data_IF_059674864414
#
_entry.id   IF_059674864414
#
_cell.length_a   1.000
_cell.length_b   1.000
_cell.length_c   1.000
_cell.angle_alpha   90.00
_cell.angle_beta   90.00
_cell.angle_gamma   90.00
#
_symmetry.space_group_name_H-M   'P 1'
#
loop_
_entity.id
_entity.type
_entity.pdbx_description
1 polymer ?
2 non-polymer ?
3 non-polymer ?
4 non-polymer ?
5 non-polymer ?
6 water ?
#
# COMPACT_ATOMS: atom_id res chain seq x y z
N UNK A 3 -11.32 -5.33 26.58
CA UNK A 3 -12.32 -5.16 27.69
C UNK A 3 -13.08 -6.45 27.93
N UNK A 4 -13.46 -6.67 29.19
CA UNK A 4 -14.36 -7.76 29.57
C UNK A 4 -15.73 -7.15 29.59
N UNK A 5 -16.66 -7.71 28.82
CA UNK A 5 -17.99 -7.12 28.66
C UNK A 5 -19.07 -8.07 29.16
N UNK A 6 -20.29 -7.56 29.27
CA UNK A 6 -21.44 -8.37 29.67
C UNK A 6 -21.90 -9.29 28.53
N UNK A 7 -22.13 -8.70 27.35
CA UNK A 7 -22.69 -9.45 26.22
C UNK A 7 -21.63 -9.65 25.16
N UNK A 8 -20.68 -10.53 25.44
CA UNK A 8 -19.53 -10.75 24.54
C UNK A 8 -19.97 -11.23 23.15
N UNK A 9 -20.85 -12.23 23.12
CA UNK A 9 -21.27 -12.87 21.87
C UNK A 9 -22.06 -11.93 20.96
N UNK A 10 -23.04 -11.24 21.54
CA UNK A 10 -23.88 -10.29 20.83
C UNK A 10 -23.04 -9.12 20.31
N UNK A 11 -22.05 -8.69 21.09
CA UNK A 11 -21.14 -7.59 20.72
C UNK A 11 -20.28 -7.93 19.51
N UNK A 12 -19.70 -9.13 19.51
CA UNK A 12 -18.76 -9.51 18.44
C UNK A 12 -19.50 -9.76 17.14
N UNK A 13 -20.65 -10.43 17.26
CA UNK A 13 -21.60 -10.58 16.16
C UNK A 13 -22.01 -9.22 15.62
N UNK A 14 -22.33 -8.27 16.50
CA UNK A 14 -22.72 -6.92 16.07
C UNK A 14 -21.59 -6.22 15.31
N UNK A 15 -20.37 -6.30 15.83
CA UNK A 15 -19.17 -5.74 15.19
C UNK A 15 -18.97 -6.40 13.82
N UNK A 16 -18.95 -7.74 13.80
CA UNK A 16 -18.84 -8.47 12.51
C UNK A 16 -19.98 -8.15 11.53
N UNK A 17 -21.22 -8.05 12.03
CA UNK A 17 -22.34 -7.67 11.19
C UNK A 17 -22.22 -6.25 10.61
N UNK A 18 -21.76 -5.32 11.41
CA UNK A 18 -21.51 -3.94 10.92
C UNK A 18 -20.44 -3.93 9.86
N UNK A 19 -19.37 -4.70 10.11
CA UNK A 19 -18.31 -4.83 9.13
C UNK A 19 -18.87 -5.46 7.84
N UNK A 20 -19.64 -6.53 7.96
CA UNK A 20 -20.28 -7.13 6.77
C UNK A 20 -21.01 -6.08 5.92
N UNK A 21 -21.84 -5.29 6.58
CA UNK A 21 -22.67 -4.27 5.93
C UNK A 21 -21.80 -3.19 5.27
N UNK A 22 -20.78 -2.72 6.00
CA UNK A 22 -19.86 -1.70 5.44
C UNK A 22 -19.09 -2.27 4.23
N UNK A 23 -18.62 -3.51 4.32
CA UNK A 23 -17.91 -4.08 3.18
C UNK A 23 -18.80 -4.22 1.94
N UNK A 24 -20.03 -4.68 2.14
CA UNK A 24 -21.02 -4.74 1.07
C UNK A 24 -21.24 -3.36 0.40
N UNK A 25 -21.40 -2.31 1.22
CA UNK A 25 -21.50 -0.93 0.73
C UNK A 25 -20.26 -0.48 -0.04
N UNK A 26 -19.09 -0.83 0.48
CA UNK A 26 -17.82 -0.50 -0.16
C UNK A 26 -17.72 -1.10 -1.56
N UNK A 27 -18.12 -2.36 -1.67
CA UNK A 27 -18.10 -3.08 -2.92
C UNK A 27 -19.11 -2.52 -3.91
N UNK A 28 -20.33 -2.27 -3.44
CA UNK A 28 -21.39 -1.65 -4.25
C UNK A 28 -20.92 -0.32 -4.82
N UNK A 29 -20.22 0.46 -3.99
CA UNK A 29 -19.67 1.73 -4.46
C UNK A 29 -18.69 1.53 -5.63
N UNK A 30 -17.77 0.58 -5.49
CA UNK A 30 -16.80 0.33 -6.56
C UNK A 30 -17.50 -0.09 -7.86
N UNK A 31 -18.50 -0.96 -7.73
CA UNK A 31 -19.29 -1.44 -8.87
C UNK A 31 -19.98 -0.30 -9.61
N UNK A 32 -20.25 0.79 -8.90
CA UNK A 32 -20.94 1.94 -9.49
C UNK A 32 -20.02 2.85 -10.33
N UNK A 33 -18.70 2.68 -10.20
CA UNK A 33 -17.77 3.60 -10.87
C UNK A 33 -17.70 3.36 -12.37
N UNK A 34 -17.69 4.46 -13.13
CA UNK A 34 -17.62 4.39 -14.59
C UNK A 34 -16.48 5.27 -15.19
N UNK A 35 -15.70 5.92 -14.34
CA UNK A 35 -14.66 6.86 -14.78
C UNK A 35 -13.42 6.12 -15.30
N UNK A 36 -12.63 6.77 -16.21
CA UNK A 36 -11.36 6.17 -16.61
C UNK A 36 -10.54 5.71 -15.40
N UNK A 37 -9.95 4.53 -15.52
CA UNK A 37 -9.09 4.00 -14.47
C UNK A 37 -9.83 3.38 -13.31
N UNK A 38 -11.15 3.23 -13.45
CA UNK A 38 -11.95 2.62 -12.38
C UNK A 38 -11.95 1.08 -12.35
N UNK A 39 -11.25 0.43 -13.30
CA UNK A 39 -11.17 -1.04 -13.32
C UNK A 39 -9.75 -1.55 -13.55
N UNK A 40 -9.38 -2.60 -12.82
CA UNK A 40 -8.03 -3.16 -12.95
C UNK A 40 -7.92 -3.79 -14.36
N UNK A 41 -6.89 -3.41 -15.14
CA UNK A 41 -6.75 -3.97 -16.49
C UNK A 41 -5.53 -4.91 -16.62
N UNK A 42 -5.02 -5.35 -15.47
CA UNK A 42 -3.85 -6.24 -15.39
C UNK A 42 -4.12 -7.51 -14.53
N UNK A 43 -3.41 -8.62 -14.83
CA UNK A 43 -3.57 -9.83 -14.02
C UNK A 43 -2.91 -9.76 -12.63
N UNK A 44 -3.46 -10.50 -11.68
CA UNK A 44 -2.93 -10.59 -10.30
C UNK A 44 -2.38 -12.00 -10.05
N UNK A 45 -1.30 -12.10 -9.27
CA UNK A 45 -0.74 -13.39 -8.86
C UNK A 45 -0.30 -14.22 -10.07
N UNK A 46 0.29 -13.55 -11.06
CA UNK A 46 0.78 -14.22 -12.28
C UNK A 46 2.15 -14.84 -12.06
N UNK A 55 13.56 -8.01 -22.71
CA UNK A 55 14.97 -7.75 -23.05
C UNK A 55 15.69 -7.00 -21.92
N UNK A 56 16.28 -5.85 -22.26
CA UNK A 56 16.70 -4.83 -21.30
C UNK A 56 15.43 -4.20 -20.70
N UNK A 57 14.56 -5.02 -20.12
CA UNK A 57 13.27 -4.56 -19.58
C UNK A 57 13.51 -3.52 -18.48
N UNK A 58 12.84 -2.37 -18.56
CA UNK A 58 12.95 -1.33 -17.52
C UNK A 58 11.65 -1.23 -16.75
N UNK A 59 11.72 -1.30 -15.43
CA UNK A 59 10.50 -1.33 -14.61
C UNK A 59 10.57 -0.20 -13.58
N UNK A 60 9.49 0.55 -13.47
CA UNK A 60 9.39 1.60 -12.46
C UNK A 60 8.39 1.07 -11.39
N UNK A 61 8.91 0.82 -10.18
CA UNK A 61 8.13 0.33 -9.05
C UNK A 61 7.57 1.48 -8.24
N UNK A 62 6.27 1.39 -7.92
CA UNK A 62 5.57 2.43 -7.16
C UNK A 62 5.00 1.87 -5.88
N UNK A 63 5.37 2.45 -4.75
CA UNK A 63 4.59 2.28 -3.52
C UNK A 63 3.21 2.94 -3.74
N UNK A 64 2.20 2.49 -3.01
CA UNK A 64 0.83 3.03 -3.20
C UNK A 64 0.49 4.02 -2.06
N UNK A 65 0.33 3.48 -0.86
CA UNK A 65 -0.12 4.30 0.25
C UNK A 65 0.80 5.46 0.59
N UNK A 66 0.22 6.66 0.67
CA UNK A 66 0.95 7.88 1.05
C UNK A 66 1.96 8.27 -0.03
N UNK A 67 1.82 7.63 -1.18
CA UNK A 67 2.67 7.93 -2.34
C UNK A 67 1.81 8.33 -3.53
N UNK A 68 0.97 7.42 -4.01
CA UNK A 68 0.01 7.77 -5.06
C UNK A 68 -1.14 8.63 -4.55
N UNK A 69 -1.28 8.74 -3.23
CA UNK A 69 -2.19 9.73 -2.64
C UNK A 69 -1.48 10.39 -1.46
N UNK A 70 -1.88 11.62 -1.13
CA UNK A 70 -1.20 12.29 -0.01
C UNK A 70 -1.67 11.74 1.33
N UNK A 71 -0.73 11.61 2.25
CA UNK A 71 -1.02 11.11 3.60
C UNK A 71 -2.23 11.85 4.16
N UNK A 72 -3.19 11.10 4.69
CA UNK A 72 -4.47 11.63 5.15
C UNK A 72 -4.66 11.43 6.64
N UNK A 73 -4.89 12.52 7.37
CA UNK A 73 -5.25 12.38 8.79
C UNK A 73 -6.62 11.76 8.98
N UNK A 74 -7.52 11.94 8.00
CA UNK A 74 -8.80 11.27 7.96
C UNK A 74 -8.61 9.75 7.91
N UNK A 75 -7.68 9.28 7.08
CA UNK A 75 -7.37 7.84 7.03
C UNK A 75 -6.75 7.38 8.34
N UNK A 76 -5.72 8.09 8.80
CA UNK A 76 -5.19 7.84 10.15
C UNK A 76 -6.30 7.76 11.20
N UNK A 77 -7.21 8.74 11.21
CA UNK A 77 -8.27 8.77 12.22
C UNK A 77 -9.27 7.64 12.09
N UNK A 78 -9.72 7.37 10.86
CA UNK A 78 -10.62 6.24 10.59
C UNK A 78 -9.94 4.93 10.94
N UNK A 79 -8.66 4.82 10.56
CA UNK A 79 -7.89 3.62 10.88
C UNK A 79 -7.75 3.44 12.38
N UNK A 80 -7.46 4.53 13.10
CA UNK A 80 -7.38 4.48 14.57
C UNK A 80 -8.70 4.00 15.21
N UNK A 81 -9.83 4.54 14.75
CA UNK A 81 -11.14 4.13 15.25
C UNK A 81 -11.38 2.64 15.03
N UNK A 82 -11.00 2.18 13.85
CA UNK A 82 -11.09 0.76 13.42
C UNK A 82 -10.23 -0.14 14.32
N UNK A 83 -8.98 0.28 14.52
CA UNK A 83 -8.05 -0.45 15.33
C UNK A 83 -8.60 -0.49 16.77
N UNK A 84 -9.12 0.65 17.23
CA UNK A 84 -9.71 0.74 18.57
C UNK A 84 -10.81 -0.30 18.76
N UNK A 85 -11.69 -0.42 17.78
CA UNK A 85 -12.77 -1.40 17.88
C UNK A 85 -12.22 -2.83 17.88
N UNK A 86 -11.18 -3.07 17.09
CA UNK A 86 -10.52 -4.36 17.04
C UNK A 86 -9.85 -4.69 18.37
N UNK A 87 -9.12 -3.71 18.90
CA UNK A 87 -8.44 -3.82 20.18
C UNK A 87 -9.39 -4.18 21.34
N UNK A 88 -10.54 -3.53 21.36
CA UNK A 88 -11.52 -3.74 22.43
C UNK A 88 -12.06 -5.16 22.42
N UNK A 89 -12.02 -5.80 21.25
CA UNK A 89 -12.61 -7.12 21.05
C UNK A 89 -11.59 -8.25 20.95
N UNK A 90 -10.31 -7.91 21.02
CA UNK A 90 -9.25 -8.90 20.89
C UNK A 90 -8.23 -8.77 22.00
N UNK A 91 -8.36 -9.65 22.99
CA UNK A 91 -7.58 -9.58 24.22
C UNK A 91 -6.08 -9.87 24.10
N UNK A 92 -5.66 -10.39 22.96
CA UNK A 92 -4.25 -10.75 22.77
C UNK A 92 -3.36 -9.53 22.53
N UNK A 93 -3.95 -8.42 22.08
CA UNK A 93 -3.18 -7.18 21.86
C UNK A 93 -3.00 -6.40 23.16
N UNK A 94 -1.77 -5.94 23.42
CA UNK A 94 -1.52 -5.03 24.55
C UNK A 94 -1.91 -3.61 24.14
N UNK A 95 -2.15 -2.71 25.11
CA UNK A 95 -2.32 -1.29 24.78
C UNK A 95 -1.15 -0.74 23.95
N UNK A 96 0.10 -1.11 24.26
CA UNK A 96 1.24 -0.60 23.44
C UNK A 96 1.19 -1.11 21.99
N UNK A 97 0.81 -2.38 21.82
CA UNK A 97 0.57 -2.93 20.46
C UNK A 97 -0.39 -2.05 19.69
N UNK A 98 -1.52 -1.71 20.33
CA UNK A 98 -2.55 -0.91 19.67
C UNK A 98 -2.05 0.50 19.39
N UNK A 99 -1.42 1.12 20.39
CA UNK A 99 -0.84 2.45 20.20
C UNK A 99 0.13 2.50 19.02
N UNK A 100 1.03 1.51 18.94
CA UNK A 100 1.98 1.47 17.82
C UNK A 100 1.23 1.27 16.49
N UNK A 101 0.23 0.41 16.48
CA UNK A 101 -0.58 0.24 15.24
C UNK A 101 -1.24 1.52 14.80
N UNK A 102 -1.78 2.28 15.76
CA UNK A 102 -2.38 3.59 15.48
C UNK A 102 -1.43 4.52 14.74
N UNK A 103 -0.15 4.42 15.09
CA UNK A 103 0.89 5.26 14.51
C UNK A 103 1.44 4.69 13.21
N UNK A 104 1.38 3.36 13.04
CA UNK A 104 2.18 2.70 12.00
C UNK A 104 1.40 1.94 10.93
N UNK A 105 0.21 1.42 11.24
CA UNK A 105 -0.46 0.54 10.26
C UNK A 105 -0.78 1.28 8.96
N UNK A 106 -1.25 2.52 9.08
CA UNK A 106 -1.66 3.26 7.88
C UNK A 106 -0.44 3.77 7.07
N UNK A 107 0.75 3.55 7.61
CA UNK A 107 2.00 3.86 6.92
C UNK A 107 2.74 2.60 6.40
N UNK A 108 2.65 1.51 7.16
CA UNK A 108 3.53 0.36 6.96
C UNK A 108 2.79 -0.92 6.58
N UNK A 109 1.47 -0.89 6.75
CA UNK A 109 0.59 -2.05 6.42
C UNK A 109 1.12 -3.38 6.95
N UNK A 110 1.37 -4.34 6.09
CA UNK A 110 1.83 -5.65 6.55
C UNK A 110 3.04 -5.62 7.49
N UNK A 111 3.97 -4.67 7.29
CA UNK A 111 5.15 -4.64 8.17
C UNK A 111 4.71 -4.35 9.62
N UNK A 112 3.69 -3.51 9.76
CA UNK A 112 3.21 -3.10 11.09
C UNK A 112 2.61 -4.25 11.89
N UNK A 113 2.02 -5.22 11.19
CA UNK A 113 1.43 -6.39 11.86
C UNK A 113 2.32 -7.64 11.84
N UNK A 114 3.49 -7.54 11.19
CA UNK A 114 4.31 -8.72 10.94
C UNK A 114 4.68 -9.46 12.24
N UNK A 115 5.14 -8.69 13.24
CA UNK A 115 5.51 -9.25 14.52
C UNK A 115 4.29 -9.86 15.22
N UNK A 116 3.20 -9.11 15.23
CA UNK A 116 1.96 -9.58 15.89
C UNK A 116 1.46 -10.89 15.28
N UNK A 117 1.56 -10.99 13.95
CA UNK A 117 1.18 -12.17 13.21
C UNK A 117 2.13 -13.35 13.53
N UNK A 118 3.43 -13.10 13.52
CA UNK A 118 4.41 -14.16 13.76
C UNK A 118 4.22 -14.80 15.14
N UNK A 119 3.85 -13.97 16.10
CA UNK A 119 3.69 -14.43 17.48
C UNK A 119 2.24 -14.79 17.80
N UNK A 120 1.44 -14.88 16.74
CA UNK A 120 0.05 -15.31 16.85
C UNK A 120 -0.84 -14.50 17.80
N UNK A 121 -0.58 -13.19 17.85
CA UNK A 121 -1.40 -12.28 18.63
C UNK A 121 -2.47 -11.66 17.74
N UNK A 122 -2.30 -11.81 16.43
CA UNK A 122 -3.25 -11.28 15.43
C UNK A 122 -3.35 -12.26 14.27
N UNK A 123 -4.59 -12.51 13.84
CA UNK A 123 -4.92 -13.28 12.64
C UNK A 123 -4.96 -12.23 11.52
N UNK A 124 -4.02 -12.33 10.59
CA UNK A 124 -3.86 -11.30 9.55
C UNK A 124 -5.10 -11.06 8.69
N UNK A 125 -5.72 -12.15 8.22
CA UNK A 125 -6.93 -12.02 7.40
C UNK A 125 -8.08 -11.41 8.21
N UNK A 126 -8.21 -11.81 9.48
CA UNK A 126 -9.28 -11.28 10.33
C UNK A 126 -9.08 -9.76 10.53
N UNK A 127 -7.85 -9.38 10.88
CA UNK A 127 -7.45 -7.98 11.03
C UNK A 127 -7.68 -7.18 9.73
N UNK A 128 -7.25 -7.73 8.60
CA UNK A 128 -7.43 -7.03 7.32
C UNK A 128 -8.93 -6.76 7.04
N UNK A 129 -9.76 -7.76 7.33
CA UNK A 129 -11.21 -7.59 7.07
C UNK A 129 -11.81 -6.54 7.99
N UNK A 130 -11.63 -6.72 9.30
CA UNK A 130 -12.32 -5.87 10.28
C UNK A 130 -11.77 -4.45 10.30
N UNK A 131 -10.49 -4.30 10.04
CA UNK A 131 -9.82 -3.01 10.22
C UNK A 131 -9.65 -2.26 8.91
N UNK A 132 -9.26 -2.97 7.86
CA UNK A 132 -8.80 -2.40 6.57
C UNK A 132 -9.91 -2.41 5.50
N UNK A 133 -10.39 -3.59 5.13
CA UNK A 133 -11.46 -3.69 4.12
C UNK A 133 -12.75 -2.97 4.55
N UNK A 134 -12.97 -2.85 5.87
CA UNK A 134 -14.15 -2.13 6.40
C UNK A 134 -14.11 -0.63 6.11
N UNK A 135 -12.91 -0.08 5.91
CA UNK A 135 -12.73 1.37 5.83
C UNK A 135 -13.35 1.92 4.55
N UNK A 136 -14.19 2.98 4.66
CA UNK A 136 -14.77 3.62 3.47
C UNK A 136 -13.71 4.54 2.82
N UNK A 137 -12.74 3.91 2.16
CA UNK A 137 -11.61 4.65 1.57
C UNK A 137 -12.14 5.65 0.52
N UNK A 138 -13.30 5.33 -0.07
CA UNK A 138 -13.95 6.22 -1.04
C UNK A 138 -14.31 7.60 -0.45
N UNK A 139 -14.34 7.70 0.87
CA UNK A 139 -14.60 9.02 1.54
C UNK A 139 -13.38 9.96 1.45
N UNK A 140 -12.23 9.42 1.10
CA UNK A 140 -10.98 10.17 1.05
C UNK A 140 -10.34 10.13 -0.34
N UNK A 141 -10.22 8.93 -0.90
CA UNK A 141 -9.61 8.74 -2.21
C UNK A 141 -10.64 8.99 -3.31
N UNK A 142 -10.33 9.96 -4.16
CA UNK A 142 -11.20 10.34 -5.27
C UNK A 142 -10.36 10.38 -6.55
N UNK A 143 -11.01 10.35 -7.73
CA UNK A 143 -10.25 10.39 -8.99
C UNK A 143 -9.29 11.57 -9.03
N UNK A 144 -8.03 11.29 -9.36
CA UNK A 144 -6.99 12.33 -9.40
C UNK A 144 -6.52 12.47 -10.85
N UNK A 145 -7.03 13.47 -11.55
CA UNK A 145 -6.73 13.61 -12.97
C UNK A 145 -5.28 14.02 -13.22
N UNK A 146 -4.76 15.02 -12.49
CA UNK A 146 -3.32 15.31 -12.67
C UNK A 146 -2.43 14.09 -12.48
N UNK A 147 -2.75 13.24 -11.48
CA UNK A 147 -1.97 12.04 -11.26
C UNK A 147 -2.07 11.10 -12.44
N UNK A 148 -3.31 10.89 -12.90
CA UNK A 148 -3.54 10.04 -14.06
C UNK A 148 -2.72 10.50 -15.28
N UNK A 149 -2.73 11.82 -15.49
CA UNK A 149 -2.06 12.41 -16.65
C UNK A 149 -0.54 12.26 -16.53
N UNK A 150 -0.02 12.42 -15.30
CA UNK A 150 1.43 12.23 -15.07
C UNK A 150 1.83 10.76 -15.31
N UNK A 151 1.05 9.83 -14.78
CA UNK A 151 1.38 8.40 -14.94
C UNK A 151 1.25 7.95 -16.40
N UNK A 152 0.21 8.44 -17.08
CA UNK A 152 0.06 8.18 -18.53
C UNK A 152 1.25 8.73 -19.33
N UNK A 153 1.69 9.93 -18.97
CA UNK A 153 2.86 10.52 -19.60
C UNK A 153 4.07 9.58 -19.48
N UNK A 154 4.33 9.10 -18.26
CA UNK A 154 5.39 8.12 -18.05
C UNK A 154 5.18 6.87 -18.89
N UNK A 155 3.95 6.35 -18.89
CA UNK A 155 3.64 5.09 -19.57
C UNK A 155 3.95 5.16 -21.07
N UNK A 156 3.66 6.31 -21.65
CA UNK A 156 3.72 6.48 -23.11
C UNK A 156 5.05 7.04 -23.62
N UNK A 157 5.97 7.35 -22.71
CA UNK A 157 7.17 8.08 -23.11
C UNK A 157 8.18 7.23 -23.88
N UNK A 158 8.03 5.90 -23.84
CA UNK A 158 8.94 4.98 -24.52
C UNK A 158 10.22 4.65 -23.77
N UNK A 159 10.29 5.08 -22.51
CA UNK A 159 11.52 4.92 -21.72
C UNK A 159 11.43 3.81 -20.67
N UNK A 160 10.20 3.46 -20.31
CA UNK A 160 9.92 2.49 -19.27
C UNK A 160 9.00 1.42 -19.84
N UNK A 161 9.33 0.16 -19.61
CA UNK A 161 8.53 -0.95 -20.12
C UNK A 161 7.31 -1.31 -19.28
N UNK A 162 7.46 -1.25 -17.95
CA UNK A 162 6.35 -1.60 -17.06
C UNK A 162 6.31 -0.64 -15.88
N UNK A 163 5.11 -0.21 -15.52
CA UNK A 163 4.86 0.45 -14.23
C UNK A 163 4.32 -0.67 -13.35
N UNK A 164 4.94 -0.86 -12.19
CA UNK A 164 4.63 -2.01 -11.35
C UNK A 164 4.35 -1.55 -9.93
N UNK A 165 3.23 -1.97 -9.37
CA UNK A 165 2.88 -1.58 -7.99
C UNK A 165 3.62 -2.47 -7.01
N UNK A 166 4.14 -1.89 -5.94
CA UNK A 166 4.94 -2.65 -4.95
C UNK A 166 4.57 -2.13 -3.56
N UNK A 167 3.71 -2.89 -2.89
CA UNK A 167 3.01 -2.41 -1.68
C UNK A 167 3.06 -3.41 -0.51
N UNK A 168 3.08 -2.88 0.71
CA UNK A 168 2.97 -3.72 1.90
C UNK A 168 1.50 -4.01 2.32
N UNK A 169 0.54 -3.41 1.58
CA UNK A 169 -0.89 -3.70 1.84
C UNK A 169 -1.26 -5.02 1.21
N UNK A 170 -2.39 -5.58 1.66
CA UNK A 170 -2.94 -6.75 1.00
C UNK A 170 -3.57 -6.31 -0.34
N UNK A 171 -3.83 -7.27 -1.23
CA UNK A 171 -4.20 -6.93 -2.61
C UNK A 171 -5.50 -6.16 -2.73
N UNK A 172 -6.50 -6.50 -1.93
CA UNK A 172 -7.77 -5.78 -2.08
C UNK A 172 -7.70 -4.32 -1.67
N UNK A 173 -6.94 -4.02 -0.60
CA UNK A 173 -6.66 -2.62 -0.25
C UNK A 173 -5.99 -1.90 -1.44
N UNK A 174 -4.94 -2.53 -1.98
CA UNK A 174 -4.19 -1.93 -3.09
C UNK A 174 -5.13 -1.68 -4.29
N UNK A 175 -5.92 -2.70 -4.67
CA UNK A 175 -6.84 -2.61 -5.82
C UNK A 175 -7.85 -1.48 -5.59
N UNK A 176 -8.45 -1.44 -4.41
CA UNK A 176 -9.38 -0.33 -4.10
C UNK A 176 -8.75 1.04 -4.30
N UNK A 177 -7.54 1.22 -3.80
CA UNK A 177 -6.87 2.52 -3.97
C UNK A 177 -6.76 2.88 -5.47
N UNK A 178 -6.30 1.93 -6.28
CA UNK A 178 -6.08 2.19 -7.73
C UNK A 178 -7.40 2.59 -8.38
N UNK A 179 -8.46 1.84 -8.08
CA UNK A 179 -9.75 2.09 -8.73
C UNK A 179 -10.35 3.43 -8.31
N UNK A 180 -10.28 3.72 -7.01
CA UNK A 180 -10.83 4.97 -6.49
C UNK A 180 -10.09 6.19 -7.03
N UNK A 181 -8.77 6.05 -7.21
CA UNK A 181 -7.96 7.17 -7.72
C UNK A 181 -8.08 7.31 -9.25
N UNK A 182 -8.70 6.30 -9.88
CA UNK A 182 -8.84 6.31 -11.35
C UNK A 182 -7.53 6.12 -12.09
N UNK A 183 -6.70 5.18 -11.61
CA UNK A 183 -5.39 4.89 -12.20
C UNK A 183 -5.16 3.38 -12.39
N UNK A 184 -6.23 2.58 -12.27
CA UNK A 184 -6.11 1.10 -12.30
C UNK A 184 -5.68 0.49 -13.64
N UNK A 185 -5.86 1.26 -14.72
CA UNK A 185 -5.44 0.84 -16.06
C UNK A 185 -4.06 1.35 -16.48
N UNK A 186 -3.35 1.98 -15.54
CA UNK A 186 -2.01 2.55 -15.85
C UNK A 186 -0.81 1.70 -15.40
N UNK A 187 -1.08 0.55 -14.79
CA UNK A 187 0.00 -0.31 -14.28
C UNK A 187 -0.09 -1.68 -14.91
N UNK A 188 1.05 -2.35 -14.95
CA UNK A 188 1.16 -3.65 -15.60
C UNK A 188 1.01 -4.82 -14.62
N UNK A 189 1.16 -4.54 -13.33
CA UNK A 189 1.04 -5.59 -12.34
C UNK A 189 1.18 -5.07 -10.94
N UNK A 190 1.05 -6.00 -9.97
CA UNK A 190 0.98 -5.66 -8.55
C UNK A 190 1.71 -6.71 -7.75
N UNK A 191 2.68 -6.26 -6.95
CA UNK A 191 3.29 -7.07 -5.89
C UNK A 191 2.81 -6.55 -4.55
N UNK A 192 2.13 -7.41 -3.80
CA UNK A 192 1.49 -7.01 -2.54
C UNK A 192 1.95 -7.90 -1.42
N UNK A 193 1.60 -7.52 -0.21
CA UNK A 193 1.93 -8.37 0.95
C UNK A 193 0.86 -9.43 1.14
N UNK A 194 1.20 -10.69 0.94
CA UNK A 194 0.19 -11.75 1.04
C UNK A 194 -0.07 -12.09 2.52
N UNK A 195 -1.24 -11.69 3.02
CA UNK A 195 -1.63 -11.92 4.41
C UNK A 195 -2.26 -13.31 4.63
N UNK A 196 -2.43 -14.08 3.55
CA UNK A 196 -3.42 -15.19 3.50
C UNK A 196 -3.11 -16.54 4.14
N UNK A 197 -1.86 -17.00 4.03
CA UNK A 197 -1.53 -18.40 4.40
C UNK A 197 -0.06 -18.63 4.83
N UNK A 198 0.46 -17.62 5.51
CA UNK A 198 1.69 -17.77 6.25
C UNK A 198 1.57 -16.89 7.48
N UNK A 199 2.20 -17.30 8.57
CA UNK A 199 2.33 -16.40 9.73
C UNK A 199 3.64 -15.60 9.69
N UNK A 200 4.36 -15.70 8.58
CA UNK A 200 5.60 -14.94 8.38
C UNK A 200 5.47 -14.04 7.15
N UNK A 201 4.99 -12.82 7.38
CA UNK A 201 4.67 -11.93 6.26
C UNK A 201 5.91 -11.48 5.53
N UNK A 202 5.85 -11.42 4.20
CA UNK A 202 6.98 -10.89 3.40
C UNK A 202 6.63 -9.45 3.06
N UNK A 203 7.46 -8.52 3.53
CA UNK A 203 7.18 -7.12 3.24
C UNK A 203 8.42 -6.26 3.22
N UNK A 204 8.27 -5.11 2.58
CA UNK A 204 9.34 -4.10 2.55
C UNK A 204 9.59 -3.66 4.02
N UNK A 205 10.84 -3.34 4.38
CA UNK A 205 12.06 -3.18 3.57
C UNK A 205 12.88 -4.46 3.40
N UNK A 206 12.28 -5.60 3.77
CA UNK A 206 13.00 -6.89 3.74
C UNK A 206 13.36 -7.30 2.32
N UNK A 207 14.58 -7.82 2.16
CA UNK A 207 15.12 -8.20 0.85
C UNK A 207 14.20 -9.18 0.09
N UNK A 208 13.59 -10.13 0.79
CA UNK A 208 12.70 -11.07 0.11
C UNK A 208 11.49 -10.44 -0.58
N UNK A 209 11.03 -9.30 -0.06
CA UNK A 209 9.92 -8.56 -0.70
C UNK A 209 10.38 -8.02 -2.07
N UNK A 210 11.62 -7.51 -2.11
CA UNK A 210 12.24 -7.01 -3.36
C UNK A 210 12.45 -8.14 -4.34
N UNK A 211 12.89 -9.29 -3.85
CA UNK A 211 13.06 -10.43 -4.74
C UNK A 211 11.74 -10.86 -5.36
N UNK A 212 10.66 -10.79 -4.58
CA UNK A 212 9.31 -11.08 -5.11
C UNK A 212 8.89 -10.08 -6.19
N UNK A 213 9.15 -8.80 -5.93
CA UNK A 213 8.78 -7.76 -6.91
C UNK A 213 9.54 -7.99 -8.20
N UNK A 214 10.85 -8.28 -8.08
CA UNK A 214 11.69 -8.55 -9.26
C UNK A 214 11.15 -9.75 -10.07
N UNK A 215 10.87 -10.85 -9.37
CA UNK A 215 10.38 -12.07 -10.02
C UNK A 215 9.02 -11.86 -10.69
N UNK A 216 8.11 -11.19 -9.97
CA UNK A 216 6.78 -11.01 -10.50
C UNK A 216 6.73 -10.07 -11.69
N UNK A 217 7.55 -9.01 -11.66
CA UNK A 217 7.54 -8.01 -12.72
C UNK A 217 8.29 -8.50 -13.95
N UNK A 218 9.14 -9.52 -13.73
CA UNK A 218 10.01 -10.05 -14.77
C UNK A 218 11.28 -9.25 -15.04
N UNK A 219 11.64 -8.38 -14.07
CA UNK A 219 12.88 -7.59 -14.11
C UNK A 219 14.06 -8.53 -13.86
N UNK A 220 15.14 -8.33 -14.62
CA UNK A 220 16.26 -9.26 -14.64
C UNK A 220 17.43 -8.73 -13.83
N UNK A 221 17.53 -7.39 -13.77
CA UNK A 221 18.70 -6.66 -13.28
C UNK A 221 18.19 -5.45 -12.52
N UNK A 222 18.69 -5.26 -11.29
CA UNK A 222 18.28 -4.10 -10.49
C UNK A 222 18.66 -2.77 -11.15
N UNK A 223 19.72 -2.77 -11.98
CA UNK A 223 20.15 -1.56 -12.69
C UNK A 223 19.12 -1.07 -13.71
N UNK A 224 18.09 -1.87 -13.95
CA UNK A 224 17.02 -1.53 -14.88
C UNK A 224 15.74 -1.15 -14.12
N UNK A 225 15.86 -1.07 -12.79
CA UNK A 225 14.75 -0.69 -11.91
C UNK A 225 14.80 0.77 -11.42
N UNK A 226 13.61 1.36 -11.35
CA UNK A 226 13.40 2.67 -10.72
C UNK A 226 12.37 2.48 -9.62
N UNK A 227 12.45 3.31 -8.58
CA UNK A 227 11.63 3.05 -7.39
C UNK A 227 11.28 4.33 -6.65
N UNK A 228 10.00 4.45 -6.32
CA UNK A 228 9.53 5.58 -5.49
C UNK A 228 8.77 5.06 -4.28
N UNK A 229 9.10 5.59 -3.10
CA UNK A 229 8.48 5.09 -1.86
C UNK A 229 8.60 6.19 -0.80
N UNK A 230 7.68 6.23 0.17
CA UNK A 230 7.78 7.25 1.24
C UNK A 230 8.63 6.79 2.44
N UNK A 231 8.96 5.49 2.45
CA UNK A 231 9.80 4.93 3.52
C UNK A 231 11.27 4.97 3.17
N UNK A 232 12.02 5.77 3.94
CA UNK A 232 13.48 5.84 3.82
C UNK A 232 14.17 4.47 3.85
N UNK A 233 13.72 3.58 4.74
CA UNK A 233 14.35 2.27 4.85
C UNK A 233 14.11 1.40 3.62
N UNK A 234 12.89 1.48 3.07
CA UNK A 234 12.56 0.80 1.81
C UNK A 234 13.48 1.30 0.70
N UNK A 235 13.59 2.62 0.59
CA UNK A 235 14.49 3.25 -0.39
C UNK A 235 15.94 2.72 -0.23
N UNK A 236 16.38 2.64 1.03
CA UNK A 236 17.70 2.12 1.32
C UNK A 236 17.92 0.70 0.78
N UNK A 237 16.95 -0.21 0.94
CA UNK A 237 17.09 -1.55 0.39
C UNK A 237 17.23 -1.48 -1.12
N UNK A 238 16.41 -0.63 -1.76
CA UNK A 238 16.45 -0.51 -3.21
C UNK A 238 17.82 -0.07 -3.69
N UNK A 239 18.38 0.93 -3.03
CA UNK A 239 19.67 1.53 -3.39
C UNK A 239 20.74 0.46 -3.24
N UNK A 240 20.72 -0.21 -2.08
CA UNK A 240 21.79 -1.20 -1.80
C UNK A 240 21.68 -2.41 -2.73
N UNK A 241 20.48 -2.72 -3.23
CA UNK A 241 20.33 -3.82 -4.21
C UNK A 241 20.84 -3.44 -5.59
N UNK A 242 21.06 -2.15 -5.81
CA UNK A 242 21.60 -1.60 -7.06
C UNK A 242 20.61 -1.00 -8.02
N UNK A 243 19.43 -0.61 -7.51
CA UNK A 243 18.47 0.08 -8.39
C UNK A 243 19.04 1.34 -8.99
N UNK A 244 18.59 1.67 -10.19
CA UNK A 244 19.18 2.79 -10.96
C UNK A 244 18.94 4.13 -10.26
N UNK A 245 17.67 4.41 -9.93
CA UNK A 245 17.29 5.65 -9.28
C UNK A 245 16.18 5.35 -8.32
N UNK A 246 16.37 5.77 -7.06
CA UNK A 246 15.34 5.65 -6.02
C UNK A 246 14.96 7.03 -5.57
N UNK A 247 13.66 7.22 -5.42
CA UNK A 247 13.08 8.52 -5.09
C UNK A 247 12.35 8.40 -3.76
N UNK A 248 12.82 9.17 -2.77
CA UNK A 248 12.25 9.14 -1.44
C UNK A 248 11.22 10.25 -1.33
N UNK A 249 9.95 9.88 -1.20
CA UNK A 249 8.89 10.87 -1.05
C UNK A 249 8.79 11.25 0.44
N UNK A 250 9.02 12.53 0.70
CA UNK A 250 8.87 13.10 2.04
C UNK A 250 7.91 14.30 1.91
N UNK A 251 6.62 14.05 2.18
CA UNK A 251 5.59 15.07 2.00
C UNK A 251 5.79 16.25 2.94
N UNK A 252 6.08 15.93 4.19
CA UNK A 252 6.25 16.94 5.24
C UNK A 252 7.62 16.81 5.84
N UNK A 253 8.49 17.80 5.63
CA UNK A 253 9.83 17.69 6.21
C UNK A 253 9.85 18.18 7.64
N UNK A 254 9.06 17.52 8.48
CA UNK A 254 8.83 17.94 9.87
C UNK A 254 10.00 17.54 10.78
N UNK A 259 13.44 8.13 10.75
CA UNK A 259 14.16 7.74 9.54
C UNK A 259 14.61 8.92 8.70
N UNK A 260 15.76 8.76 8.03
CA UNK A 260 16.33 9.80 7.16
C UNK A 260 16.20 9.39 5.69
N UNK A 261 16.63 10.27 4.78
CA UNK A 261 16.76 9.91 3.37
C UNK A 261 18.13 9.28 3.21
N UNK A 262 18.22 8.05 2.67
CA UNK A 262 19.55 7.47 2.47
C UNK A 262 20.33 8.18 1.35
N UNK A 263 21.64 8.31 1.50
CA UNK A 263 22.49 8.92 0.47
C UNK A 263 22.28 8.29 -0.91
N UNK A 264 22.10 9.14 -1.93
CA UNK A 264 21.92 8.70 -3.31
C UNK A 264 20.45 8.78 -3.76
N UNK A 265 19.53 8.86 -2.81
CA UNK A 265 18.11 8.97 -3.16
C UNK A 265 17.83 10.39 -3.62
N UNK A 266 16.88 10.55 -4.56
CA UNK A 266 16.30 11.84 -4.87
C UNK A 266 15.18 12.10 -3.85
N UNK A 267 15.06 13.33 -3.40
CA UNK A 267 14.04 13.73 -2.43
C UNK A 267 12.95 14.56 -3.11
N UNK A 268 11.70 14.12 -2.98
CA UNK A 268 10.53 14.87 -3.47
C UNK A 268 9.46 14.99 -2.37
N UNK A 269 8.52 15.91 -2.53
CA UNK A 269 7.47 16.10 -1.53
C UNK A 269 6.08 15.67 -2.02
N UNK A 270 5.95 15.46 -3.35
CA UNK A 270 4.68 15.12 -3.98
C UNK A 270 5.00 14.30 -5.21
N UNK A 271 4.21 13.26 -5.44
CA UNK A 271 4.49 12.39 -6.59
C UNK A 271 4.39 13.15 -7.91
N UNK A 272 3.62 14.25 -7.94
CA UNK A 272 3.54 15.04 -9.19
C UNK A 272 4.86 15.74 -9.53
N UNK A 273 5.82 15.73 -8.60
CA UNK A 273 7.18 16.25 -8.87
C UNK A 273 8.03 15.33 -9.75
N UNK A 274 7.55 14.10 -9.95
CA UNK A 274 8.35 13.11 -10.66
C UNK A 274 8.90 13.55 -12.04
N UNK A 275 8.05 14.14 -12.90
CA UNK A 275 8.60 14.58 -14.22
C UNK A 275 9.63 15.68 -14.14
N UNK A 276 9.73 16.30 -12.96
CA UNK A 276 10.70 17.38 -12.76
C UNK A 276 11.96 16.96 -12.04
N UNK A 277 12.06 15.67 -11.71
CA UNK A 277 13.28 15.13 -11.05
C UNK A 277 13.95 13.98 -11.84
N UNK A 278 13.17 13.28 -12.68
CA UNK A 278 13.70 12.24 -13.56
C UNK A 278 13.08 12.47 -14.97
N UNK A 279 13.25 13.69 -15.46
CA UNK A 279 12.62 14.11 -16.74
C UNK A 279 13.04 13.20 -17.91
N UNK A 280 14.23 12.60 -17.83
CA UNK A 280 14.73 11.67 -18.87
C UNK A 280 13.83 10.47 -19.11
N UNK A 281 13.00 10.15 -18.12
CA UNK A 281 12.09 9.01 -18.23
C UNK A 281 10.72 9.39 -18.80
N UNK A 282 10.49 10.69 -18.97
CA UNK A 282 9.17 11.23 -19.34
C UNK A 282 9.13 11.75 -20.77
X LIG B 1 5.46 -6.90 -0.51
X LIG B 1 4.76 -6.55 -1.71
X LIG B 1 6.16 -8.24 -0.79
X LIG B 1 5.17 -9.26 -0.84
X LIG C 1 16.74 14.70 -15.60
X LIG C 1 16.35 13.34 -15.78
X LIG C 1 16.31 15.22 -14.23
X LIG C 1 14.92 15.63 -14.21
X LIG D 1 3.93 3.99 1.64
X LIG E 1 4.71 -9.18 19.05
X LIG F 1 8.91 -9.92 13.76
X LIG G 1 12.39 15.19 -21.85
X LIG G 1 12.25 13.85 -22.35
X LIG G 1 11.21 15.54 -20.93
X LIG G 1 11.62 16.60 -20.05
X LIG G 1 10.54 17.37 -19.54
X LIG G 1 11.05 18.29 -18.44
X LIG G 1 10.34 18.09 -17.21
#
# INVERSE_FOLDING_TARGET
>A
GHMTVEYTASDLATYQNEVNEQIAKNKAHLESLTHPGSKVTFPIDQDISATPQNPNLKVFFFDIDNCLYKSSTRIHDLMQQSILRFFQTHLKLSPEDAHVLNNSYYKEYGLAIRGLVMFHKVNALEYNRLVDDSLPLQDILKPDIPLRNMLLRLRQSGKIDKLWLFTNAYKNHAIRCLRLLGIADLFDGLTYCDYSRTDTLVCKPHVKAFEKAMKESGLARYENAYFIDDSGKNIETGIKLGMKTCIHLVENEVNEILGQTPEGAIVISDILELPHVVSDLF
>B hetero
1 EDO C1 O1 C2 O2
>C hetero
1 EDO C1 O1 C2 O2
>D hetero
1 NA NA
>E hetero
1 CL CL
>F hetero
1 CL CL
>G hetero
1 PEG C1 O1 C2 O2 C3 C4 O4
#
